data_IF_014339835177
#
_entry.id   IF_014339835177
#
_cell.length_a   1.000
_cell.length_b   1.000
_cell.length_c   1.000
_cell.angle_alpha   90.00
_cell.angle_beta   90.00
_cell.angle_gamma   90.00
#
_symmetry.space_group_name_H-M   'P 1'
#
loop_
_entity.id
_entity.type
_entity.pdbx_description
1 polymer ?
#
# COMPACT_ATOMS: atom_id res chain seq x y z
N UNK A 1 -17.74 25.64 14.32
CA UNK A 1 -18.23 25.20 12.84
C UNK A 1 -16.96 24.54 12.04
N UNK A 2 -16.15 23.31 12.27
CA UNK A 2 -14.84 23.07 11.68
C UNK A 2 -14.74 22.00 11.52
N UNK A 3 -15.03 20.68 12.16
CA UNK A 3 -14.64 19.48 12.12
C UNK A 3 -14.81 18.47 11.00
N UNK A 4 -15.98 18.97 10.48
CA UNK A 4 -16.59 17.80 9.70
C UNK A 4 -15.82 18.26 7.62
N UNK A 5 -15.29 19.04 7.49
CA UNK A 5 -14.70 19.73 6.06
C UNK A 5 -13.43 19.12 6.41
N UNK A 6 -12.23 18.95 7.25
CA UNK A 6 -10.95 18.62 6.67
C UNK A 6 -10.71 17.22 6.37
N UNK A 7 -11.80 16.05 6.74
CA UNK A 7 -11.44 14.62 6.10
C UNK A 7 -11.82 14.67 5.04
N UNK A 8 -12.50 15.46 4.39
CA UNK A 8 -13.12 15.43 2.98
C UNK A 8 -12.08 16.29 1.93
N UNK A 9 -11.52 17.26 2.56
CA UNK A 9 -10.42 18.27 1.68
C UNK A 9 -9.17 17.00 1.95
N UNK A 10 -8.89 16.60 2.74
CA UNK A 10 -7.86 15.27 2.95
C UNK A 10 -8.20 14.55 1.47
N UNK A 11 -9.27 13.64 1.63
CA UNK A 11 -9.69 12.56 0.80
C UNK A 11 -9.42 13.15 -0.54
N UNK A 12 -9.71 14.43 -0.88
CA UNK A 12 -10.14 14.98 -1.93
C UNK A 12 -8.62 15.06 -3.02
N UNK A 13 -8.33 15.59 -1.64
CA UNK A 13 -6.28 16.35 -1.84
C UNK A 13 -5.44 15.28 -2.02
N UNK A 14 -5.48 13.76 -1.37
CA UNK A 14 -5.16 12.60 -2.05
C UNK A 14 -5.61 12.06 -3.29
N UNK A 15 -7.08 12.05 -3.63
CA UNK A 15 -7.44 11.44 -4.64
C UNK A 15 -6.51 11.93 -6.03
N UNK A 16 -6.67 13.51 -5.81
CA UNK A 16 -5.98 14.56 -6.82
C UNK A 16 -4.61 14.20 -7.17
N UNK A 17 -3.59 13.45 -5.77
CA UNK A 17 -2.50 13.45 -5.82
C UNK A 17 -1.98 11.78 -6.20
N UNK A 18 -3.52 10.94 -6.67
CA UNK A 18 -3.16 9.93 -6.78
C UNK A 18 -3.25 9.93 -8.57
N UNK A 19 -4.53 10.57 -9.41
CA UNK A 19 -4.00 10.88 -10.49
C UNK A 19 -2.73 11.43 -11.09
N UNK A 20 -1.93 12.71 -9.90
CA UNK A 20 -0.95 13.12 -11.07
C UNK A 20 -0.17 12.23 -10.73
N UNK A 21 0.01 11.04 -9.78
CA UNK A 21 1.00 9.94 -9.95
C UNK A 21 0.45 9.09 -11.33
N UNK A 22 -0.64 8.86 -11.39
CA UNK A 22 -1.17 7.93 -12.71
C UNK A 22 -0.59 8.71 -14.39
N UNK A 23 -0.83 9.99 -13.81
CA UNK A 23 -0.56 10.93 -15.29
C UNK A 23 0.91 10.86 -15.62
N UNK A 24 1.47 11.00 -14.33
CA UNK A 24 3.06 11.02 -14.82
C UNK A 24 3.81 9.56 -15.03
N UNK A 25 2.54 8.64 -14.41
CA UNK A 25 3.04 7.46 -14.61
C UNK A 25 4.17 6.69 -13.39
N UNK A 26 4.28 7.51 -12.54
CA UNK A 26 5.37 7.50 -11.38
C UNK A 26 5.35 5.51 -10.67
N UNK A 27 6.13 5.56 -10.58
CA UNK A 27 5.80 3.56 -10.50
C UNK A 27 6.68 3.51 -8.45
N UNK A 28 6.42 2.55 -7.73
CA UNK A 28 6.52 2.72 -6.62
C UNK A 28 8.64 2.67 -6.64
N UNK A 29 9.16 3.15 -5.80
CA UNK A 29 10.64 3.52 -5.75
C UNK A 29 10.77 4.89 -6.37
N UNK A 30 10.32 5.65 -7.74
CA UNK A 30 10.07 6.49 -8.16
C UNK A 30 9.63 8.11 -7.31
N UNK A 31 10.36 8.87 -7.84
CA UNK A 31 10.78 10.63 -6.98
C UNK A 31 9.26 11.36 -7.59
N UNK A 32 8.36 11.61 -5.99
CA UNK A 32 7.08 12.84 -6.89
C UNK A 32 7.17 14.01 -6.51
N UNK A 33 6.61 14.67 -7.49
CA UNK A 33 7.27 16.18 -7.57
C UNK A 33 6.76 16.98 -6.33
N UNK A 34 8.20 18.04 -6.47
CA UNK A 34 8.31 18.47 -5.24
C UNK A 34 6.71 19.39 -4.34
N UNK A 35 6.86 19.64 -3.80
CA UNK A 35 6.03 20.45 -2.61
C UNK A 35 5.18 21.54 -3.43
N UNK A 36 6.15 22.08 -3.86
CA UNK A 36 5.77 23.71 -4.90
C UNK A 36 5.21 23.09 -6.16
N UNK A 37 5.35 22.28 -7.05
CA UNK A 37 5.04 21.64 -7.81
C UNK A 37 3.66 21.24 -7.85
N UNK A 38 3.51 20.02 -6.55
CA UNK A 38 2.49 19.23 -6.44
C UNK A 38 0.85 21.09 -5.75
N UNK A 39 1.88 21.93 -5.28
CA UNK A 39 1.16 22.99 -4.70
C UNK A 39 -0.12 23.73 -5.88
N UNK A 40 1.24 23.73 -6.97
CA UNK A 40 0.68 24.81 -7.95
C UNK A 40 -0.74 23.80 -8.97
N UNK A 41 -0.28 22.37 -8.80
CA UNK A 41 -0.61 21.58 -9.77
C UNK A 41 -2.35 21.24 -9.19
N UNK A 42 -2.09 20.94 -7.77
CA UNK A 42 -3.25 20.28 -7.24
C UNK A 42 -4.65 21.74 -6.48
N UNK A 43 -4.05 23.02 -7.18
CA UNK A 43 -4.09 24.29 -6.64
C UNK A 43 -4.33 24.64 -5.12
N UNK A 44 -3.67 24.08 -4.37
CA UNK A 44 -3.56 24.14 -2.84
C UNK A 44 -2.41 24.47 -2.39
N UNK A 45 -2.72 25.28 -1.27
CA UNK A 45 -1.47 25.81 -0.20
C UNK A 45 0.00 24.81 -0.40
N UNK A 46 0.83 25.56 -0.62
CA UNK A 46 2.30 24.39 0.30
C UNK A 46 2.02 23.39 1.77
N UNK A 47 1.50 24.39 2.47
CA UNK A 47 1.21 23.98 3.90
C UNK A 47 0.12 22.55 3.81
N UNK A 48 -0.87 22.71 3.10
CA UNK A 48 -1.50 21.47 2.52
C UNK A 48 -1.21 20.38 2.01
N UNK A 49 -0.46 20.64 1.31
CA UNK A 49 0.38 19.54 0.49
C UNK A 49 1.36 19.12 1.50
N UNK A 50 2.08 19.42 2.10
CA UNK A 50 3.07 19.08 3.31
C UNK A 50 2.38 18.40 4.11
N UNK A 51 1.16 19.02 4.68
CA UNK A 51 0.55 17.94 5.88
C UNK A 51 -0.08 16.29 5.22
N UNK A 52 -0.41 16.78 3.98
CA UNK A 52 -1.33 15.93 2.96
C UNK A 52 -0.18 14.19 2.76
N UNK A 53 1.26 15.07 2.27
CA UNK A 53 2.26 13.88 2.46
C UNK A 53 3.18 13.89 3.70
N UNK A 54 2.60 13.87 4.60
CA UNK A 54 3.32 13.45 6.20
C UNK A 54 2.23 12.91 6.68
N UNK A 55 0.72 12.72 6.61
CA UNK A 55 0.13 11.89 6.63
C UNK A 55 0.02 10.73 5.83
N UNK A 56 0.54 11.00 4.69
CA UNK A 56 0.56 9.45 3.63
C UNK A 56 2.19 8.64 4.32
N UNK A 57 3.22 9.61 4.25
CA UNK A 57 4.30 9.00 5.11
C UNK A 57 4.26 8.18 6.39
N UNK A 58 3.32 8.46 7.24
CA UNK A 58 2.69 7.62 8.50
C UNK A 58 2.40 6.32 8.29
N UNK A 59 1.50 6.37 6.93
CA UNK A 59 0.79 5.74 6.64
C UNK A 59 1.43 4.64 5.54
N UNK A 60 2.97 5.12 5.52
CA UNK A 60 3.71 4.24 4.40
C UNK A 60 3.30 4.08 3.16
N UNK A 61 2.97 5.64 2.90
CA UNK A 61 2.49 5.22 0.95
C UNK A 61 3.39 6.01 0.49
N UNK A 62 4.44 6.43 1.12
CA UNK A 62 5.86 7.56 0.72
C UNK A 62 6.92 7.64 1.40
N UNK A 63 7.57 7.60 1.20
CA UNK A 63 8.69 7.92 1.85
C UNK A 63 9.06 9.44 1.31
N UNK A 64 10.10 10.14 2.91
CA UNK A 64 11.05 11.53 2.71
C UNK A 64 12.19 10.65 2.50
N UNK A 65 13.22 10.79 1.56
CA UNK A 65 14.83 11.14 1.90
C UNK A 65 15.59 12.23 2.09
N UNK A 66 16.72 12.07 3.36
CA UNK A 66 16.63 13.73 4.03
C UNK A 66 17.65 14.01 2.19
N UNK A 67 17.60 15.51 1.93
CA UNK A 67 18.04 16.08 0.68
C UNK A 67 17.88 15.43 -0.40
N UNK A 68 17.09 14.50 -0.76
CA UNK A 68 16.40 13.58 -1.55
C UNK A 68 15.15 14.02 -2.32
N UNK A 69 14.35 14.24 -1.65
CA UNK A 69 12.61 14.44 -1.63
C UNK A 69 11.86 13.46 -1.48
N UNK A 70 10.81 13.40 -1.73
CA UNK A 70 9.55 12.68 -1.64
C UNK A 70 9.18 10.98 -2.67
N UNK A 71 9.47 10.27 -2.23
CA UNK A 71 9.08 9.26 -3.08
C UNK A 71 7.84 8.13 -3.01
N UNK A 72 7.44 7.19 -3.81
CA UNK A 72 6.04 6.68 -3.58
C UNK A 72 7.05 5.35 -3.29
N UNK A 73 6.19 4.84 -1.83
CA UNK A 73 6.71 3.64 -0.98
C UNK A 73 6.44 2.28 -2.17
N UNK A 74 7.70 1.33 -2.20
CA UNK A 74 7.19 -0.12 -2.63
C UNK A 74 6.13 -0.48 -1.43
N UNK A 75 5.07 -1.30 -2.17
CA UNK A 75 4.29 -1.94 -1.40
C UNK A 75 4.16 -2.43 -0.08
N UNK A 76 5.53 -3.35 -0.12
CA UNK A 76 5.52 -4.23 1.02
C UNK A 76 5.89 -3.87 2.14
N UNK A 77 5.46 -2.47 2.58
CA UNK A 77 5.55 -2.40 4.15
C UNK A 77 4.29 -1.74 4.41
N UNK A 78 3.27 -2.48 4.67
CA UNK A 78 1.97 -2.25 5.73
C UNK A 78 2.12 -1.72 6.47
N UNK A 79 2.60 -1.12 7.28
CA UNK A 79 2.56 -0.75 8.88
C UNK A 79 1.05 0.03 8.77
N UNK A 80 0.04 0.28 7.79
CA UNK A 80 -1.25 0.39 7.61
C UNK A 80 -1.84 0.21 8.18
N UNK A 81 -2.05 -1.58 7.59
CA UNK A 81 -2.60 -2.80 7.40
C UNK A 81 -2.67 -3.17 8.85
N UNK A 82 -1.16 -3.28 9.55
CA UNK A 82 -0.73 -3.81 10.93
C UNK A 82 -1.51 -2.75 12.13
N UNK A 83 -1.76 -1.30 11.80
CA UNK A 83 -2.07 -0.61 12.72
C UNK A 83 -3.76 -0.50 12.83
N UNK A 84 -4.00 -0.38 11.24
CA UNK A 84 -6.09 -0.72 11.30
C UNK A 84 -6.26 -2.16 11.82
N UNK A 85 -5.10 -3.23 11.56
CA UNK A 85 -6.11 -4.23 12.25
C UNK A 85 -5.98 -4.68 13.84
N UNK A 86 -5.06 -3.97 14.39
CA UNK A 86 -4.96 -3.67 16.04
C UNK A 86 -6.28 -3.07 16.29
N UNK A 87 -7.13 -2.13 15.22
CA UNK A 87 -8.47 -1.22 15.93
C UNK A 87 -9.69 -1.79 15.42
N UNK A 88 -9.55 -2.83 14.27
CA UNK A 88 -10.89 -3.44 13.30
C UNK A 88 -10.79 -4.75 13.80
N UNK A 89 -9.93 -5.61 14.10
CA UNK A 89 -10.18 -6.72 14.92
C UNK A 89 -10.20 -6.91 16.19
N UNK A 90 -10.56 -7.24 16.84
CA UNK A 90 -11.20 -6.78 18.26
C UNK A 90 -11.66 -7.76 18.36
N UNK A 91 -12.24 -8.88 18.04
CA UNK A 91 -12.69 -9.66 18.64
C UNK A 91 -11.93 -11.19 17.93
N UNK A 92 -12.37 -12.64 18.33
CA UNK A 92 -11.85 -13.67 17.81
C UNK A 92 -12.32 -13.90 16.65
N UNK A 93 -13.69 -13.94 16.51
CA UNK A 93 -14.42 -14.34 15.22
C UNK A 93 -13.80 -13.31 13.97
N UNK A 94 -13.73 -12.15 14.18
CA UNK A 94 -13.32 -11.12 13.20
C UNK A 94 -11.64 -11.48 12.80
N UNK A 95 -11.37 -12.29 13.58
CA UNK A 95 -10.04 -13.08 13.05
C UNK A 95 -10.18 -13.89 12.37
N UNK A 96 -10.93 -15.01 13.19
CA UNK A 96 -11.23 -16.02 11.97
C UNK A 96 -12.23 -15.83 10.41
N UNK A 97 -12.60 -14.88 10.50
CA UNK A 97 -13.19 -14.21 9.25
C UNK A 97 -12.60 -14.31 8.15
N UNK A 98 -11.33 -13.81 8.75
CA UNK A 98 -10.11 -12.61 7.89
C UNK A 98 -9.31 -14.14 7.23
N UNK A 99 -9.12 -14.84 8.16
CA UNK A 99 -8.40 -16.21 7.59
C UNK A 99 -9.20 -16.89 7.33
N UNK A 100 -10.49 -17.10 6.93
CA UNK A 100 -11.41 -18.19 6.36
C UNK A 100 -11.53 -17.15 4.74
N UNK A 101 -11.38 -16.26 4.45
CA UNK A 101 -11.55 -15.27 3.50
C UNK A 101 -10.31 -15.21 2.84
N UNK A 102 -9.40 -15.37 3.81
CA UNK A 102 -7.79 -15.74 2.99
C UNK A 102 -7.49 -16.70 2.13
N UNK A 103 -8.19 -17.97 3.26
CA UNK A 103 -7.90 -19.43 2.76
C UNK A 103 -8.95 -19.59 1.98
N UNK A 104 -9.90 -18.79 1.67
CA UNK A 104 -10.88 -19.08 0.17
C UNK A 104 -10.28 -18.25 -0.93
N UNK A 105 -10.11 -17.17 -0.90
CA UNK A 105 -8.92 -16.67 -1.94
C UNK A 105 -7.56 -17.35 -2.49
N UNK A 106 -6.92 -17.86 -1.61
CA UNK A 106 -6.10 -18.40 -1.71
C UNK A 106 -6.08 -20.00 -2.82
N UNK A 107 -7.29 -20.68 -2.44
CA UNK A 107 -7.86 -21.98 -2.75
C UNK A 107 -8.36 -21.45 -4.17
N UNK A 108 -9.19 -20.35 -4.56
CA UNK A 108 -9.61 -20.02 -5.94
C UNK A 108 -8.41 -19.95 -6.23
N UNK A 109 -7.28 -18.72 -6.05
CA UNK A 109 -6.17 -18.43 -6.92
C UNK A 109 -5.48 -19.83 -7.08
N UNK A 110 -5.25 -20.86 -6.60
CA UNK A 110 -4.21 -22.29 -6.78
C UNK A 110 -5.55 -23.08 -7.81
N UNK A 111 -6.35 -22.72 -7.66
CA UNK A 111 -7.61 -23.57 -8.91
C UNK A 111 -7.03 -22.42 -10.59
N UNK A 112 -7.29 -21.53 -9.87
CA UNK A 112 -7.27 -20.49 -11.36
C UNK A 112 -5.94 -20.96 -12.12
N UNK A 113 -4.55 -20.93 -11.24
CA UNK A 113 -3.32 -20.74 -11.92
C UNK A 113 -2.99 -22.18 -12.12
N UNK A 114 -3.71 -23.69 -11.49
CA UNK A 114 -3.86 -24.71 -12.08
C UNK A 114 -4.52 -25.31 -13.30
N UNK A 115 -5.77 -24.24 -13.23
CA UNK A 115 -6.29 -24.29 -14.56
C UNK A 115 -5.97 -23.62 -15.89
N UNK A 116 -5.20 -23.10 -15.72
CA UNK A 116 -4.42 -22.14 -16.77
C UNK A 116 -2.62 -22.06 -17.01
N UNK A 117 -2.48 -22.83 -18.29
CA UNK A 117 -1.17 -22.81 -18.26
C UNK A 117 -0.54 -21.76 -18.80
N UNK A 118 -0.65 -20.93 -19.21
CA UNK A 118 -0.19 -18.88 -18.89
C UNK A 118 0.27 -18.90 -17.19
N UNK A 119 -0.72 -18.90 -16.73
CA UNK A 119 -0.45 -18.46 -14.98
C UNK A 119 0.82 -19.50 -14.72
N UNK A 120 0.76 -20.78 -15.30
CA UNK A 120 1.61 -21.55 -14.55
C UNK A 120 3.23 -21.22 -14.99
N UNK A 121 3.09 -20.85 -15.96
CA UNK A 121 4.37 -20.90 -16.75
C UNK A 121 5.25 -19.16 -16.50
N UNK A 122 4.51 -18.53 -15.30
CA UNK A 122 4.80 -17.66 -14.89
C UNK A 122 6.22 -17.27 -14.35
N UNK A 123 7.36 -16.89 -14.14
CA UNK A 123 8.33 -16.78 -13.78
C UNK A 123 8.96 -16.20 -11.66
N UNK A 124 7.02 -15.95 -11.81
CA UNK A 124 7.03 -15.11 -10.66
C UNK A 124 7.28 -16.08 -9.36
N UNK A 125 6.85 -18.02 -9.95
CA UNK A 125 6.35 -18.73 -9.01
C UNK A 125 7.40 -19.19 -8.51
N UNK A 126 8.66 -19.03 -9.17
CA UNK A 126 9.91 -19.78 -8.42
C UNK A 126 10.66 -19.06 -7.83
N UNK A 127 10.39 -17.62 -7.67
CA UNK A 127 10.79 -17.04 -6.18
C UNK A 127 9.84 -17.38 -5.16
N UNK A 128 8.20 -17.08 -5.45
CA UNK A 128 7.35 -17.54 -4.25
C UNK A 128 7.56 -18.75 -3.57
N UNK A 129 7.90 -20.14 -4.29
CA UNK A 129 8.45 -21.25 -4.03
C UNK A 129 9.72 -21.18 -3.45
N UNK A 130 10.85 -20.60 -3.77
CA UNK A 130 11.87 -20.53 -3.09
C UNK A 130 11.53 -19.79 -1.45
N UNK A 131 10.46 -19.17 -1.31
CA UNK A 131 10.10 -17.99 -0.33
C UNK A 131 9.84 -19.42 0.84
N UNK A 132 8.78 -19.70 0.46
CA UNK A 132 7.97 -20.52 1.13
C UNK A 132 9.04 -21.80 1.36
N UNK A 133 9.64 -22.34 0.84
CA UNK A 133 10.59 -23.30 1.35
C UNK A 133 11.48 -22.76 2.54
N UNK A 134 11.64 -21.61 2.33
CA UNK A 134 12.87 -20.74 3.49
C UNK A 134 12.13 -20.59 4.51
N UNK A 135 10.60 -20.43 4.37
CA UNK A 135 9.43 -19.53 6.10
C UNK A 135 9.89 -21.58 6.09
N UNK A 136 9.27 -22.27 5.14
CA UNK A 136 9.07 -23.57 6.52
C UNK A 136 10.04 -24.49 6.85
N UNK A 137 11.65 -23.79 6.64
CA UNK A 137 12.39 -24.64 6.72
C UNK A 137 13.08 -23.69 8.71
N UNK A 138 12.25 -22.45 8.62
CA UNK A 138 12.66 -21.39 9.75
C UNK A 138 11.37 -22.09 10.74
N UNK A 139 10.53 -22.61 10.61
CA UNK A 139 9.10 -23.19 11.46
C UNK A 139 9.53 -24.64 11.76
N UNK A 140 10.45 -25.26 11.17
CA UNK A 140 10.81 -26.69 11.82
C UNK A 140 11.75 -26.34 12.46
N UNK A 141 12.86 -25.12 12.65
CA UNK A 141 13.82 -25.20 13.66
C UNK A 141 13.24 -24.71 14.97
N UNK A 142 12.13 -24.02 14.91
CA UNK A 142 11.75 -23.71 16.74
C UNK A 142 10.49 -24.91 17.03
#
# INVERSE_FOLDING_TARGET
MTTEQQPKRFVELVTQLRHIIDEDRIQPGDKLPSERVLAERLSVSRSAVREALRSLELLGLIETRHGGGTFLAAFQQHQLVEVLSMFILQTNQQHEDVLATKKMHEREAVLLITSSKQLRALPVWDSYFQQLELEGSIERLQ
#
